data_IF_589205088409
#
_entry.id   IF_589205088409
#
_cell.length_a   1.000
_cell.length_b   1.000
_cell.length_c   1.000
_cell.angle_alpha   90.00
_cell.angle_beta   90.00
_cell.angle_gamma   90.00
#
_symmetry.space_group_name_H-M   'P 1'
#
loop_
_entity.id
_entity.type
_entity.pdbx_description
1 polymer ?
#
# COMPACT_ATOMS: atom_id res chain seq x y z
N UNK A 1 33.45 6.83 9.00
CA UNK A 1 32.01 7.25 7.97
C UNK A 1 31.08 6.36 7.81
N UNK A 2 29.95 6.46 8.29
CA UNK A 2 28.83 5.72 8.64
C UNK A 2 28.56 5.28 6.96
N UNK A 3 29.09 4.20 6.54
CA UNK A 3 28.37 3.49 5.24
C UNK A 3 27.11 4.25 4.43
N UNK A 4 26.59 3.98 3.38
CA UNK A 4 25.50 3.55 2.54
C UNK A 4 25.05 2.40 3.26
N UNK A 5 23.93 2.45 4.35
CA UNK A 5 23.20 0.97 4.69
C UNK A 5 22.09 0.98 3.54
N UNK A 6 21.71 -0.53 3.60
CA UNK A 6 21.36 -1.01 2.29
C UNK A 6 20.26 -0.32 1.65
N UNK A 7 19.00 0.13 1.81
CA UNK A 7 18.42 1.50 1.48
C UNK A 7 18.72 2.41 1.24
N UNK A 8 19.70 3.36 1.84
CA UNK A 8 20.19 4.42 1.29
C UNK A 8 21.35 4.02 -0.28
N UNK A 9 21.70 3.00 0.17
CA UNK A 9 22.96 2.07 -1.26
C UNK A 9 21.69 1.50 -2.52
N UNK A 10 20.53 1.39 -2.48
CA UNK A 10 19.78 0.50 -3.22
C UNK A 10 18.55 1.86 -3.81
N UNK A 11 18.83 3.25 -3.03
CA UNK A 11 18.56 4.50 -3.73
C UNK A 11 19.24 4.93 -4.79
N UNK A 12 20.45 4.97 -4.16
CA UNK A 12 21.32 5.34 -4.89
C UNK A 12 21.65 4.72 -6.51
N UNK A 13 21.82 3.33 -5.74
CA UNK A 13 21.77 2.70 -7.30
C UNK A 13 20.42 2.66 -7.98
N UNK A 14 19.51 2.54 -7.64
CA UNK A 14 18.20 2.93 -8.63
C UNK A 14 18.37 3.84 -9.09
N UNK A 15 18.60 5.07 -8.53
CA UNK A 15 19.02 6.60 -9.79
C UNK A 15 20.29 6.33 -11.10
N UNK A 16 21.50 5.90 -9.99
CA UNK A 16 22.45 5.65 -11.17
C UNK A 16 22.23 4.72 -12.26
N UNK A 17 21.41 3.67 -11.95
CA UNK A 17 21.16 2.77 -12.81
C UNK A 17 19.91 3.40 -13.87
N UNK A 18 19.45 4.32 -13.75
CA UNK A 18 18.37 5.26 -14.65
C UNK A 18 19.13 6.03 -15.38
N UNK A 19 20.03 6.73 -14.42
CA UNK A 19 21.22 6.90 -15.39
C UNK A 19 21.72 6.68 -17.03
N UNK A 20 22.63 5.43 -16.63
CA UNK A 20 23.30 4.48 -16.82
C UNK A 20 22.09 4.22 -18.40
N UNK A 21 20.80 3.64 -17.99
CA UNK A 21 20.05 3.25 -18.99
C UNK A 21 19.39 4.21 -19.62
N UNK A 22 19.14 5.62 -19.68
CA UNK A 22 18.82 6.39 -20.46
C UNK A 22 20.11 6.97 -21.26
N UNK A 23 21.24 7.02 -20.60
CA UNK A 23 22.02 7.26 -21.41
C UNK A 23 22.71 6.48 -22.57
N UNK A 24 22.79 4.81 -22.11
CA UNK A 24 23.10 4.34 -23.19
C UNK A 24 21.80 4.11 -24.21
N UNK A 25 20.84 4.50 -23.75
CA UNK A 25 19.19 4.13 -24.98
C UNK A 25 19.83 5.42 -25.75
N UNK A 26 19.94 6.74 -25.38
CA UNK A 26 20.40 7.92 -26.23
C UNK A 26 21.30 7.40 -27.33
N UNK A 27 22.60 7.03 -26.45
CA UNK A 27 23.69 6.57 -27.44
C UNK A 27 23.52 6.08 -28.67
N UNK A 28 22.66 4.72 -28.18
CA UNK A 28 22.27 3.29 -29.27
C UNK A 28 21.13 4.19 -30.27
N UNK A 29 20.52 5.56 -29.66
CA UNK A 29 19.97 6.10 -30.98
C UNK A 29 20.55 7.85 -31.41
N UNK A 30 21.86 7.44 -30.96
CA UNK A 30 22.36 8.84 -32.03
C UNK A 30 23.22 7.73 -32.63
N UNK A 31 23.51 6.67 -32.38
CA UNK A 31 24.42 5.55 -33.38
C UNK A 31 23.35 4.73 -34.46
N UNK A 32 21.60 4.96 -34.02
CA UNK A 32 21.30 4.36 -35.34
C UNK A 32 21.27 5.13 -35.81
N UNK A 33 20.78 6.73 -36.04
CA UNK A 33 20.82 7.43 -36.84
C UNK A 33 22.07 7.74 -37.88
N UNK A 34 23.47 7.64 -37.19
CA UNK A 34 24.29 7.19 -38.04
C UNK A 34 24.53 6.04 -39.13
N UNK A 35 24.15 5.12 -38.57
CA UNK A 35 24.34 3.65 -39.38
C UNK A 35 23.25 3.62 -40.81
N UNK A 36 21.90 4.18 -40.50
CA UNK A 36 21.07 4.21 -42.03
C UNK A 36 19.79 3.93 -41.76
N UNK A 37 18.95 4.44 -42.08
CA UNK A 37 17.72 4.67 -43.06
C UNK A 37 17.08 6.18 -42.55
N UNK A 38 17.20 7.00 -43.67
CA UNK A 38 16.32 7.91 -43.49
C UNK A 38 15.11 7.21 -44.45
N UNK A 39 14.22 6.86 -43.94
CA UNK A 39 12.90 6.93 -44.19
C UNK A 39 12.45 8.70 -44.22
N UNK A 40 12.49 8.91 -45.36
CA UNK A 40 12.61 10.10 -45.68
C UNK A 40 11.06 10.94 -44.82
N UNK A 41 10.56 10.79 -44.43
CA UNK A 41 9.08 11.27 -43.80
C UNK A 41 9.36 10.98 -41.92
N UNK A 42 10.55 10.14 -41.51
CA UNK A 42 10.37 9.85 -39.94
C UNK A 42 11.62 10.66 -39.08
N UNK A 43 10.87 12.10 -38.55
CA UNK A 43 11.69 12.55 -38.05
C UNK A 43 12.33 11.72 -36.72
N UNK A 44 13.72 11.81 -36.63
CA UNK A 44 14.46 12.02 -35.30
C UNK A 44 13.81 12.50 -34.36
N UNK A 45 12.10 12.05 -34.01
CA UNK A 45 11.75 12.58 -32.52
C UNK A 45 12.06 12.10 -31.32
N UNK A 46 13.13 10.87 -31.52
CA UNK A 46 13.49 10.16 -30.29
C UNK A 46 14.74 11.15 -29.54
N UNK A 47 16.29 11.63 -30.49
CA UNK A 47 16.88 12.08 -29.53
C UNK A 47 16.72 13.47 -28.60
N UNK A 48 15.48 14.21 -29.19
CA UNK A 48 15.58 15.45 -27.89
C UNK A 48 14.19 14.71 -26.91
N UNK A 49 13.35 13.83 -26.84
CA UNK A 49 13.59 13.03 -25.67
C UNK A 49 13.66 12.02 -25.34
N UNK A 50 15.32 11.72 -25.29
CA UNK A 50 16.08 10.52 -25.07
C UNK A 50 16.76 11.54 -24.21
N UNK A 51 17.42 12.58 -24.59
CA UNK A 51 18.15 13.39 -23.72
C UNK A 51 17.45 14.38 -23.00
N UNK A 52 16.07 14.38 -23.25
CA UNK A 52 15.27 15.17 -21.68
C UNK A 52 15.13 13.65 -20.89
N UNK A 53 14.86 12.63 -21.12
CA UNK A 53 14.87 11.79 -19.85
C UNK A 53 16.70 11.26 -19.32
N UNK A 54 17.62 11.64 -20.08
CA UNK A 54 18.48 11.52 -19.39
C UNK A 54 18.74 12.79 -18.48
N UNK A 55 18.49 14.26 -18.24
CA UNK A 55 18.55 15.36 -18.36
C UNK A 55 17.72 14.89 -16.36
N UNK A 56 16.05 14.57 -16.69
CA UNK A 56 15.38 14.10 -16.28
C UNK A 56 15.97 13.20 -14.94
N UNK A 57 16.45 12.26 -15.50
CA UNK A 57 17.15 11.64 -14.14
C UNK A 57 18.28 11.70 -14.13
N UNK A 58 19.62 12.72 -14.31
CA UNK A 58 20.24 13.44 -13.57
C UNK A 58 19.30 14.50 -12.38
N UNK A 59 18.54 15.06 -12.91
CA UNK A 59 17.60 15.75 -12.40
C UNK A 59 16.75 15.10 -10.85
N UNK A 60 16.56 13.66 -11.19
CA UNK A 60 15.91 12.88 -9.87
C UNK A 60 17.38 12.38 -9.05
N UNK A 61 18.55 12.44 -9.39
CA UNK A 61 19.60 12.05 -8.50
C UNK A 61 19.94 13.09 -7.56
N UNK A 62 19.33 14.13 -7.60
CA UNK A 62 19.91 15.34 -6.21
C UNK A 62 18.11 15.21 -5.35
N UNK A 63 17.39 14.54 -6.21
CA UNK A 63 16.34 14.19 -4.77
C UNK A 63 16.38 13.14 -4.20
N UNK A 64 17.30 11.60 -4.38
CA UNK A 64 18.06 11.02 -3.83
C UNK A 64 18.41 11.52 -2.41
N UNK A 65 17.70 10.84 -1.37
CA UNK A 65 18.25 11.04 0.27
C UNK A 65 19.75 11.28 0.16
N UNK A 66 20.37 11.92 1.10
CA UNK A 66 21.55 12.26 1.24
C UNK A 66 22.06 11.11 2.86
N UNK A 67 21.52 10.66 3.46
CA UNK A 67 21.20 10.27 4.49
C UNK A 67 20.84 8.90 4.80
N UNK A 68 20.62 8.06 5.40
CA UNK A 68 19.87 6.92 5.62
C UNK A 68 18.37 7.18 5.98
N UNK A 69 18.52 7.74 7.71
CA UNK A 69 17.65 8.52 8.15
C UNK A 69 15.92 9.12 6.87
N UNK A 70 16.91 9.40 6.03
CA UNK A 70 15.83 10.04 5.47
C UNK A 70 15.18 9.35 4.24
N UNK A 71 16.45 7.83 3.55
CA UNK A 71 16.05 7.13 3.00
C UNK A 71 15.36 5.85 3.37
N UNK A 72 15.27 5.40 4.33
CA UNK A 72 14.29 4.79 5.41
C UNK A 72 13.24 5.62 5.69
N UNK A 73 12.79 7.05 6.05
CA UNK A 73 11.77 7.40 5.59
C UNK A 73 11.18 8.16 4.85
N UNK A 74 11.89 8.02 3.56
CA UNK A 74 11.03 8.01 2.25
C UNK A 74 10.54 6.81 2.02
N UNK A 75 11.21 6.07 2.04
CA UNK A 75 10.91 3.98 1.93
C UNK A 75 9.50 3.83 2.92
N UNK A 76 9.66 4.08 3.93
CA UNK A 76 8.48 4.32 4.82
C UNK A 76 7.39 4.73 5.07
N UNK A 77 7.47 6.18 3.54
CA UNK A 77 6.28 7.00 3.37
C UNK A 77 5.80 6.50 1.95
N UNK A 78 6.07 5.38 1.12
CA UNK A 78 5.80 4.39 -0.03
C UNK A 78 5.12 3.67 0.71
N UNK A 79 5.65 2.44 1.98
CA UNK A 79 4.45 1.72 2.68
C UNK A 79 3.04 2.70 2.88
N UNK A 80 3.42 3.78 3.72
CA UNK A 80 2.04 4.75 4.30
C UNK A 80 1.56 5.22 2.88
N UNK A 81 1.78 4.92 1.58
CA UNK A 81 1.19 5.39 -0.32
C UNK A 81 0.10 4.23 -0.15
N UNK A 82 0.96 2.99 -0.17
CA UNK A 82 0.47 2.02 -0.68
C UNK A 82 -0.97 1.28 0.40
N UNK A 83 -0.94 1.88 1.54
CA UNK A 83 -1.51 1.32 2.62
C UNK A 83 -2.89 2.28 2.28
N UNK A 84 -2.67 3.79 1.96
CA UNK A 84 -3.54 4.79 1.81
C UNK A 84 -4.33 4.45 0.65
N UNK A 85 -3.60 3.99 -0.47
CA UNK A 85 -4.46 3.16 -1.75
C UNK A 85 -5.45 2.29 -1.68
N UNK A 86 -4.88 1.00 -0.76
CA UNK A 86 -5.55 0.01 -0.13
C UNK A 86 -7.08 0.59 0.90
N UNK A 87 -6.80 2.01 1.63
CA UNK A 87 -8.14 2.60 2.34
C UNK A 87 -8.96 2.87 1.38
N UNK A 88 -8.40 3.53 0.36
CA UNK A 88 -9.18 3.98 -0.44
C UNK A 88 -9.64 3.54 -1.46
N UNK A 89 -9.56 2.37 -2.00
CA UNK A 89 -10.52 1.22 -2.39
C UNK A 89 -11.73 0.57 -1.16
N UNK A 90 -11.15 0.54 -0.02
CA UNK A 90 -12.29 -0.05 0.53
C UNK A 90 -13.24 1.08 1.20
N UNK A 91 -13.77 1.81 0.75
CA UNK A 91 -14.57 3.34 0.61
C UNK A 91 -15.17 2.96 -0.24
N UNK A 92 -14.74 2.75 -1.11
CA UNK A 92 -15.78 2.28 -2.06
C UNK A 92 -16.39 1.38 -2.61
N UNK A 93 -16.44 0.09 -1.18
CA UNK A 93 -17.12 -0.92 -0.92
C UNK A 93 -18.46 -0.17 -1.44
N UNK A 94 -19.31 -1.06 -1.94
CA UNK A 94 -20.67 -0.58 -2.01
C UNK A 94 -21.52 -2.07 -1.35
N UNK A 95 -22.92 -1.78 -0.48
CA UNK A 95 -23.89 -2.98 0.10
C UNK A 95 -24.60 -3.50 -1.03
N UNK A 96 -24.98 -4.62 -1.00
CA UNK A 96 -26.22 -5.13 -2.08
C UNK A 96 -26.83 -4.28 -1.87
N UNK A 97 -27.44 -3.62 -3.20
CA UNK A 97 -28.47 -2.88 -3.27
C UNK A 97 -29.75 -4.27 -3.31
N UNK A 98 -30.85 -3.72 -2.67
CA UNK A 98 -31.48 -2.47 -2.32
C UNK A 98 -32.04 -1.75 -3.74
N UNK A 99 -31.66 -2.21 -5.05
CA UNK A 99 -32.03 -1.97 -6.08
C UNK A 99 -33.17 -2.66 -6.94
N UNK A 100 -34.69 -2.75 -5.83
CA UNK A 100 -36.01 -3.40 -6.52
C UNK A 100 -36.55 -2.00 -5.80
N UNK A 101 -36.40 -1.50 -6.68
CA UNK A 101 -37.78 0.10 -6.76
C UNK A 101 -38.29 -0.67 -7.93
N UNK A 102 -39.88 -0.61 -7.49
CA UNK A 102 -40.45 -1.01 -9.27
C UNK A 102 -40.51 0.30 -9.88
N UNK A 103 -40.52 1.01 -10.56
CA UNK A 103 -40.86 1.98 -11.04
C UNK A 103 -42.14 1.04 -11.69
N UNK A 104 -43.33 1.57 -10.81
CA UNK A 104 -44.66 1.60 -12.02
C UNK A 104 -45.49 2.82 -11.89
N UNK A 105 -45.13 2.90 -13.19
CA UNK A 105 -45.83 3.84 -14.27
C UNK A 105 -46.74 5.14 -13.52
N UNK A 106 -46.81 6.18 -14.46
CA UNK A 106 -48.45 6.56 -15.18
C UNK A 106 -47.34 7.69 -16.35
N UNK A 107 -48.03 6.58 -17.72
CA UNK A 107 -48.57 7.39 -18.68
C UNK A 107 -47.55 8.56 -19.71
N UNK A 108 -47.16 8.55 -20.52
CA UNK A 108 -48.01 8.50 -21.94
C UNK A 108 -47.02 8.78 -23.16
N UNK A 109 -47.32 8.07 -23.83
CA UNK A 109 -46.74 8.79 -25.68
C UNK A 109 -45.85 9.07 -26.26
N UNK A 110 -44.52 8.42 -26.86
CA UNK A 110 -44.50 8.46 -28.41
C UNK A 110 -43.92 7.81 -29.17
N UNK A 111 -44.51 6.80 -30.24
CA UNK A 111 -43.53 5.98 -31.22
C UNK A 111 -41.91 6.73 -31.86
N UNK A 112 -40.82 6.04 -31.18
CA UNK A 112 -39.97 5.78 -33.17
C UNK A 112 -38.77 4.65 -32.26
N UNK A 113 -38.71 3.87 -33.21
CA UNK A 113 -37.68 2.71 -32.81
C UNK A 113 -36.27 3.07 -33.00
N UNK A 114 -35.38 2.17 -31.97
CA UNK A 114 -34.10 1.21 -32.45
C UNK A 114 -33.73 0.29 -31.10
N UNK A 115 -33.51 -1.05 -31.28
CA UNK A 115 -33.33 -1.53 -30.15
C UNK A 115 -32.14 -1.60 -29.81
N UNK A 116 -30.90 -0.57 -29.10
CA UNK A 116 -29.51 -1.30 -29.62
C UNK A 116 -29.74 -1.38 -27.78
N UNK A 117 -29.56 -3.17 -28.05
CA UNK A 117 -28.91 -3.73 -26.83
C UNK A 117 -27.40 -3.25 -26.64
N UNK A 118 -27.17 -1.91 -25.94
CA UNK A 118 -26.06 -1.81 -25.14
C UNK A 118 -25.92 -2.87 -24.09
N UNK A 119 -25.33 -3.78 -24.12
CA UNK A 119 -24.77 -4.84 -23.54
C UNK A 119 -24.62 -3.95 -21.82
N UNK A 120 -25.29 -4.12 -20.71
CA UNK A 120 -25.33 -3.48 -19.24
C UNK A 120 -23.82 -4.58 -19.28
N UNK A 121 -22.67 -4.86 -19.63
CA UNK A 121 -21.33 -5.31 -19.06
C UNK A 121 -20.81 -4.27 -17.87
N UNK A 122 -21.27 -3.71 -17.12
CA UNK A 122 -20.85 -2.60 -16.03
C UNK A 122 -20.99 -3.54 -14.73
N UNK A 123 -22.15 -4.94 -14.29
CA UNK A 123 -21.86 -5.44 -12.92
C UNK A 123 -20.57 -6.37 -12.64
N UNK A 124 -19.70 -5.69 -13.04
CA UNK A 124 -18.40 -6.85 -12.26
C UNK A 124 -18.04 -5.83 -10.70
N UNK A 125 -18.87 -6.51 -9.99
CA UNK A 125 -18.75 -6.55 -8.25
C UNK A 125 -20.16 -7.16 -7.80
N UNK A 126 -19.82 -8.30 -7.41
CA UNK A 126 -21.06 -9.05 -6.86
C UNK A 126 -20.79 -7.94 -5.50
N UNK A 127 -22.42 -7.03 -5.28
CA UNK A 127 -22.62 -6.49 -4.27
C UNK A 127 -22.02 -7.09 -2.28
N UNK A 128 -21.29 -6.69 -1.67
CA UNK A 128 -21.06 -7.01 -0.13
C UNK A 128 -22.86 -7.60 0.26
N UNK A 129 -22.74 -8.53 0.71
CA UNK A 129 -23.80 -8.86 1.71
C UNK A 129 -23.83 -7.80 3.34
N UNK A 130 -24.86 -7.81 3.82
CA UNK A 130 -24.71 -7.03 5.43
C UNK A 130 -24.14 -7.72 6.01
N UNK A 131 -23.27 -8.76 6.56
CA UNK A 131 -22.34 -9.01 6.82
C UNK A 131 -21.14 -9.20 6.35
N UNK A 132 -20.93 -9.73 5.00
CA UNK A 132 -19.65 -9.18 4.20
C UNK A 132 -19.10 -7.63 4.52
N UNK A 133 -20.01 -6.80 4.52
CA UNK A 133 -20.20 -5.56 4.43
C UNK A 133 -19.12 -4.89 6.32
N UNK A 134 -20.29 -5.50 7.21
CA UNK A 134 -19.52 -5.40 8.86
C UNK A 134 -18.47 -5.56 8.62
N UNK A 135 -17.51 -6.94 8.28
CA UNK A 135 -16.31 -7.22 7.86
C UNK A 135 -15.21 -6.23 7.20
N UNK A 136 -15.99 -5.92 6.03
CA UNK A 136 -14.85 -4.88 5.15
C UNK A 136 -15.03 -3.89 5.86
N UNK A 137 -15.43 -3.12 7.06
CA UNK A 137 -15.62 -1.75 7.53
C UNK A 137 -14.96 -2.03 8.80
N UNK A 138 -14.90 -3.20 9.73
CA UNK A 138 -14.02 -3.42 10.18
C UNK A 138 -12.16 -3.73 10.27
N UNK A 139 -12.37 -4.11 8.92
CA UNK A 139 -11.31 -4.37 7.80
C UNK A 139 -10.16 -2.15 7.85
N UNK A 140 -11.40 -1.84 7.22
CA UNK A 140 -11.56 -0.65 7.16
C UNK A 140 -10.62 0.55 8.47
N UNK A 141 -11.56 0.10 9.33
CA UNK A 141 -10.98 0.71 10.52
C UNK A 141 -9.19 0.12 10.87
N UNK A 142 -9.01 -0.99 10.80
CA UNK A 142 -7.75 -1.41 10.91
C UNK A 142 -7.04 -1.22 9.67
N UNK A 143 -7.01 -0.68 8.82
CA UNK A 143 -6.22 -0.14 7.53
C UNK A 143 -5.89 1.43 8.07
N UNK A 144 -6.87 1.95 8.10
CA UNK A 144 -6.98 3.37 8.52
C UNK A 144 -5.81 3.13 9.97
N UNK A 145 -6.22 3.10 10.81
CA UNK A 145 -5.43 2.52 12.07
C UNK A 145 -3.91 2.36 11.99
N UNK A 146 -3.68 1.28 11.07
CA UNK A 146 -2.38 1.01 10.95
C UNK A 146 -1.31 2.22 9.13
N UNK A 147 -2.40 2.84 9.21
CA UNK A 147 -1.85 4.08 8.35
C UNK A 147 -1.31 4.84 9.29
N UNK A 148 -2.36 5.48 10.46
CA UNK A 148 -1.42 6.36 11.47
C UNK A 148 -0.41 5.55 12.47
N UNK A 149 -0.75 4.37 12.19
CA UNK A 149 0.78 3.64 13.26
C UNK A 149 2.16 3.96 12.35
N UNK A 150 1.66 3.64 10.64
CA UNK A 150 2.64 4.17 10.17
C UNK A 150 3.49 5.24 10.04
N UNK A 151 2.71 6.93 9.82
CA UNK A 151 2.34 8.05 9.84
C UNK A 151 3.12 8.56 11.38
N UNK A 152 3.19 7.74 12.71
CA UNK A 152 3.43 8.06 13.43
C UNK A 152 4.96 7.45 13.71
N UNK A 153 5.23 6.25 13.43
CA UNK A 153 6.65 5.98 13.06
C UNK A 153 7.21 6.72 12.49
N UNK A 154 6.78 7.03 11.04
CA UNK A 154 7.64 8.33 10.62
C UNK A 154 8.47 9.28 10.89
N UNK A 155 6.94 9.91 12.11
CA UNK A 155 7.40 10.94 13.01
C UNK A 155 8.41 10.85 13.92
N UNK A 156 8.37 10.13 14.73
CA UNK A 156 9.16 9.25 15.58
C UNK A 156 10.38 9.91 14.80
N UNK A 157 10.74 8.40 13.72
CA UNK A 157 12.14 8.45 13.19
C UNK A 157 12.62 9.71 12.59
N UNK A 158 12.11 10.26 12.21
CA UNK A 158 12.42 11.86 11.42
C UNK A 158 12.70 12.44 12.88
N UNK A 159 12.59 12.47 13.87
CA UNK A 159 12.31 13.36 15.33
C UNK A 159 13.90 12.73 15.81
N UNK A 160 14.57 11.53 15.36
CA UNK A 160 15.52 10.88 15.59
C UNK A 160 16.95 11.41 14.41
N UNK A 161 16.40 11.99 13.54
CA UNK A 161 17.61 12.67 12.45
C UNK A 161 18.75 13.37 13.30
N UNK A 162 18.32 14.27 14.35
CA UNK A 162 19.02 15.01 14.91
C UNK A 162 20.10 14.09 16.11
N UNK A 163 19.65 13.12 16.58
CA UNK A 163 20.29 12.15 17.35
C UNK A 163 21.54 10.98 16.38
N UNK A 164 21.61 11.21 15.14
CA UNK A 164 22.25 10.32 14.02
C UNK A 164 23.89 11.21 14.45
N UNK A 165 24.54 9.94 15.48
CA UNK A 165 25.80 9.92 15.87
C UNK A 165 26.74 9.74 14.47
N UNK A 166 27.76 10.46 13.83
CA UNK A 166 28.44 9.94 13.07
C UNK A 166 29.43 9.01 13.40
N UNK A 167 29.74 8.50 14.77
CA UNK A 167 30.57 8.35 15.48
C UNK A 167 29.95 6.73 15.81
N UNK A 168 28.39 6.67 15.59
CA UNK A 168 27.81 5.20 16.03
C UNK A 168 28.34 3.78 14.67
N UNK A 169 28.82 2.76 15.64
CA UNK A 169 29.21 1.95 14.95
C UNK A 169 28.71 1.10 13.80
N UNK A 170 26.66 1.53 13.53
CA UNK A 170 26.22 1.74 12.77
C UNK A 170 24.74 0.61 13.67
N UNK A 171 25.05 0.03 14.89
CA UNK A 171 23.60 -0.28 15.34
C UNK A 171 22.38 0.21 15.29
N UNK A 172 22.12 1.52 15.59
CA UNK A 172 21.41 2.44 15.19
C UNK A 172 20.71 2.65 13.91
N UNK A 173 21.30 2.60 12.99
CA UNK A 173 20.71 2.48 12.12
C UNK A 173 20.11 1.47 11.53
N UNK A 174 21.04 -0.02 12.20
CA UNK A 174 20.30 -1.41 11.56
C UNK A 174 19.66 -1.69 12.55
N UNK A 175 19.04 -1.02 14.04
CA UNK A 175 17.26 -1.03 14.25
C UNK A 175 16.86 -0.35 13.38
N UNK A 176 16.79 0.56 12.46
CA UNK A 176 15.99 1.49 11.38
C UNK A 176 15.51 1.05 10.78
N UNK A 177 16.95 0.31 9.94
CA UNK A 177 16.57 -0.93 8.76
C UNK A 177 15.67 -2.12 8.93
N UNK A 178 15.60 -2.96 10.23
CA UNK A 178 14.84 -3.68 10.71
C UNK A 178 13.33 -3.26 11.16
N UNK A 179 13.07 -1.78 11.71
CA UNK A 179 11.80 -1.25 11.34
C UNK A 179 10.96 -0.98 10.13
N UNK A 180 12.05 -0.32 9.35
CA UNK A 180 11.64 -0.56 8.15
C UNK A 180 10.82 -1.46 7.27
N UNK A 181 11.95 -3.01 7.91
CA UNK A 181 11.71 -4.40 7.21
C UNK A 181 9.94 -4.34 7.66
N UNK A 182 9.80 -4.56 8.88
CA UNK A 182 8.96 -4.85 9.84
C UNK A 182 7.43 -3.58 8.87
N UNK A 183 7.88 -2.59 8.73
CA UNK A 183 7.24 -1.86 7.98
C UNK A 183 6.46 -2.57 6.65
N UNK A 184 7.42 -2.43 6.12
CA UNK A 184 7.01 -3.22 4.73
C UNK A 184 6.32 -4.23 4.70
N UNK A 185 6.55 -5.19 5.78
CA UNK A 185 5.93 -6.67 5.95
C UNK A 185 3.95 -6.44 6.27
N UNK A 186 4.13 -5.33 7.24
CA UNK A 186 2.66 -4.50 7.54
C UNK A 186 2.31 -4.45 5.77
N UNK A 187 2.73 -3.12 5.16
CA UNK A 187 2.33 -2.88 3.97
C UNK A 187 1.39 -4.15 2.81
N UNK A 188 2.59 -5.24 3.12
CA UNK A 188 2.20 -6.41 2.60
C UNK A 188 0.74 -7.47 3.15
N UNK A 189 0.81 -7.44 4.28
CA UNK A 189 -0.23 -7.92 5.14
C UNK A 189 -1.61 -6.89 4.50
N UNK A 190 -1.17 -5.76 5.03
CA UNK A 190 -2.42 -4.76 4.51
C UNK A 190 -3.02 -5.12 3.17
N UNK A 191 -2.33 -5.24 2.15
CA UNK A 191 -2.53 -5.50 0.73
C UNK A 191 -3.35 -6.76 0.47
N UNK A 192 -3.06 -8.13 1.33
CA UNK A 192 -3.64 -9.51 1.36
C UNK A 192 -4.97 -8.71 1.98
N UNK A 193 -5.25 -8.78 3.54
CA UNK A 193 -6.13 -8.07 3.93
C UNK A 193 -6.86 -7.21 3.29
N UNK A 194 -6.77 -6.58 2.55
CA UNK A 194 -7.72 -5.91 1.69
C UNK A 194 -7.98 -6.36 0.34
N UNK A 195 -7.40 -7.45 -0.06
CA UNK A 195 -7.59 -8.39 -1.17
C UNK A 195 -9.19 -9.19 -0.84
N UNK A 196 -8.61 -9.79 0.76
CA UNK A 196 -9.80 -10.72 1.32
C UNK A 196 -10.95 -10.22 1.67
N UNK A 197 -11.49 -9.14 1.38
CA UNK A 197 -12.51 -8.22 1.59
C UNK A 197 -13.67 -8.26 0.28
N UNK A 198 -13.62 -8.97 -0.65
CA UNK A 198 -14.11 -8.88 -1.93
C UNK A 198 -14.71 -10.26 -1.90
N UNK A 199 -16.02 -10.49 -2.44
CA UNK A 199 -16.59 -12.04 -2.21
C UNK A 199 -15.68 -12.84 -3.20
N UNK A 200 -15.83 -14.35 -2.95
CA UNK A 200 -16.02 -14.70 -2.11
C UNK A 200 -15.04 -14.51 -0.73
N UNK A 201 -15.60 -13.80 0.46
CA UNK A 201 -14.42 -13.36 1.79
C UNK A 201 -13.95 -14.72 2.43
N UNK A 202 -12.42 -14.17 2.10
CA UNK A 202 -11.76 -15.58 2.83
C UNK A 202 -11.36 -15.54 4.62
N UNK A 203 -12.60 -15.13 5.26
CA UNK A 203 -12.56 -15.10 6.79
C UNK A 203 -11.01 -15.77 7.50
N UNK A 204 -10.95 -17.22 6.98
CA UNK A 204 -9.77 -17.83 7.86
C UNK A 204 -8.06 -17.09 7.46
N UNK A 205 -8.15 -16.39 6.17
CA UNK A 205 -7.06 -15.57 5.73
C UNK A 205 -7.13 -14.33 6.54
N UNK A 206 -7.62 -13.68 6.03
CA UNK A 206 -8.31 -12.64 7.34
C UNK A 206 -7.44 -12.35 8.69
N UNK A 207 -8.38 -13.59 9.73
CA UNK A 207 -7.57 -14.12 10.85
C UNK A 207 -6.18 -14.24 10.79
N UNK A 208 -5.60 -14.96 10.14
CA UNK A 208 -3.80 -14.86 9.79
C UNK A 208 -3.14 -13.75 9.52
N UNK A 209 -3.78 -12.98 8.84
CA UNK A 209 -3.02 -11.94 8.53
C UNK A 209 -3.27 -10.68 9.58
N UNK A 210 -4.08 -10.58 10.25
CA UNK A 210 -4.53 -9.90 11.66
C UNK A 210 -3.66 -10.33 12.44
N UNK A 211 -3.84 -11.31 12.75
CA UNK A 211 -2.07 -11.86 14.17
C UNK A 211 -0.96 -11.40 13.44
N UNK A 212 -0.65 -11.70 11.55
CA UNK A 212 0.76 -11.26 11.45
C UNK A 212 1.24 -9.47 11.56
N UNK A 213 -0.07 -9.15 11.36
CA UNK A 213 -0.19 -7.80 11.35
C UNK A 213 0.01 -6.82 13.10
N UNK A 214 -0.64 -7.63 13.59
CA UNK A 214 -0.72 -7.22 15.83
C UNK A 214 1.00 -8.11 15.62
N UNK A 215 1.51 -9.11 15.30
CA UNK A 215 2.97 -9.42 16.03
C UNK A 215 4.17 -8.44 15.09
N UNK A 216 3.98 -8.15 13.79
CA UNK A 216 4.71 -7.08 13.63
C UNK A 216 4.80 -5.48 14.14
N UNK A 217 3.38 -5.15 14.49
CA UNK A 217 3.55 -4.12 15.52
C UNK A 217 3.93 -4.01 16.96
N UNK A 218 3.72 -5.18 17.33
CA UNK A 218 4.17 -5.60 19.18
C UNK A 218 6.00 -5.44 18.88
N UNK A 219 6.39 -6.03 17.89
CA UNK A 219 7.76 -5.61 17.51
C UNK A 219 8.37 -4.63 16.99
N UNK A 220 7.40 -3.74 16.42
CA UNK A 220 7.81 -2.59 15.95
C UNK A 220 7.87 -1.62 17.50
N UNK A 221 6.84 -1.42 18.61
CA UNK A 221 6.73 -0.98 19.17
C UNK A 221 7.80 -1.19 20.46
N UNK A 222 8.22 -2.39 20.94
CA UNK A 222 9.27 -2.98 21.47
C UNK A 222 10.71 -2.52 20.58
N UNK A 223 10.84 -1.89 19.55
CA UNK A 223 11.92 -2.07 18.73
C UNK A 223 12.14 -0.25 19.25
N UNK A 224 10.68 0.46 19.43
CA UNK A 224 10.77 2.02 19.39
C UNK A 224 11.23 2.34 20.53
N UNK A 225 10.54 1.35 21.55
CA UNK A 225 10.77 1.80 23.09
C UNK A 225 12.63 1.44 23.77
N UNK A 226 13.29 0.56 22.88
CA UNK A 226 14.59 0.44 22.74
C UNK A 226 15.38 1.46 22.71
N UNK A 227 15.00 2.70 22.00
CA UNK A 227 15.60 3.89 21.49
C UNK A 227 15.53 5.05 22.89
N UNK A 228 16.60 4.95 23.55
CA UNK A 228 17.12 5.78 24.61
C UNK A 228 16.13 7.02 25.10
N UNK A 229 15.66 7.30 23.55
CA UNK A 229 15.00 9.13 24.12
C UNK A 229 13.42 8.59 23.54
N UNK A 230 12.94 8.83 24.89
CA UNK A 230 11.59 9.10 25.22
C UNK A 230 10.49 10.26 25.34
N UNK A 231 10.68 10.20 23.98
CA UNK A 231 9.68 11.56 23.34
C UNK A 231 8.46 11.70 23.82
N UNK A 232 7.55 12.64 23.30
CA UNK A 232 6.17 12.73 23.02
C UNK A 232 5.97 12.45 22.06
N UNK A 233 6.57 12.05 20.69
CA UNK A 233 6.01 11.01 19.72
C UNK A 233 6.17 9.83 19.75
N UNK A 234 7.24 9.47 20.94
CA UNK A 234 6.65 7.62 21.36
C UNK A 234 5.69 7.21 22.08
N UNK A 235 5.26 8.25 22.62
CA UNK A 235 3.77 7.91 23.56
C UNK A 235 3.00 7.82 22.27
N UNK A 236 2.55 8.78 22.20
CA UNK A 236 1.50 9.12 20.41
C UNK A 236 1.47 7.88 19.99
N UNK A 237 2.91 7.43 19.23
CA UNK A 237 2.98 6.20 18.46
C UNK A 237 2.48 4.69 19.48
N UNK A 238 2.80 4.97 20.87
CA UNK A 238 2.19 3.63 21.56
C UNK A 238 0.58 3.79 21.38
N UNK A 239 0.31 5.33 21.49
CA UNK A 239 -1.30 5.19 21.71
C UNK A 239 -2.02 4.37 20.46
N UNK A 240 -1.41 4.74 19.20
CA UNK A 240 -2.30 4.29 18.11
C UNK A 240 -1.75 2.87 17.71
N UNK A 241 -0.62 2.51 17.97
CA UNK A 241 -0.67 1.04 18.08
C UNK A 241 -1.50 -0.03 18.99
N UNK A 242 -1.69 0.79 20.40
CA UNK A 242 -2.63 -0.03 21.66
C UNK A 242 -4.19 -0.14 20.89
N UNK A 243 -4.58 1.21 19.81
CA UNK A 243 -5.34 1.57 19.58
C UNK A 243 -5.91 0.26 18.34
N UNK A 244 -4.68 0.41 17.43
CA UNK A 244 -4.86 -0.86 16.69
C UNK A 244 -4.66 -2.29 17.10
N UNK A 245 -3.79 -2.83 18.05
CA UNK A 245 -4.31 -4.11 18.87
C UNK A 245 -5.22 -4.21 19.08
N UNK A 246 -6.58 -3.31 19.69
CA UNK A 246 -7.79 -3.09 20.32
C UNK A 246 -8.58 -3.55 19.14
N UNK A 247 -8.18 -2.57 17.68
CA UNK A 247 -9.10 -3.61 16.89
C UNK A 247 -9.06 -4.67 16.14
N UNK A 248 -7.80 -4.93 16.12
CA UNK A 248 -7.51 -6.21 15.85
C UNK A 248 -8.13 -7.21 16.58
N UNK A 249 -8.26 -7.11 17.86
CA UNK A 249 -8.50 -8.22 18.83
C UNK A 249 -10.27 -8.37 18.72
N UNK A 250 -10.73 -7.54 18.87
CA UNK A 250 -12.52 -7.05 18.30
C UNK A 250 -12.66 -7.93 16.98
N UNK A 251 -11.96 -7.67 15.89
CA UNK A 251 -12.04 -8.36 14.65
C UNK A 251 -11.69 -10.06 14.73
N UNK A 252 -10.66 -10.40 15.56
CA UNK A 252 -10.29 -11.70 15.75
C UNK A 252 -11.41 -12.27 16.30
N UNK A 253 -12.47 -11.77 17.92
CA UNK A 253 -13.22 -12.38 18.22
C UNK A 253 -14.72 -12.44 17.37
N UNK A 254 -14.79 -11.78 16.18
CA UNK A 254 -16.03 -11.51 15.41
C UNK A 254 -15.76 -12.86 14.68
N UNK A 255 -14.22 -12.50 13.47
CA UNK A 255 -13.98 -14.15 12.68
C UNK A 255 -14.60 -15.34 13.36
N UNK A 256 -14.01 -15.21 14.81
CA UNK A 256 -14.14 -16.52 15.85
C UNK A 256 -15.75 -17.41 15.81
N UNK A 257 -16.81 -16.08 16.30
CA UNK A 257 -17.89 -16.25 16.07
C UNK A 257 -18.73 -16.43 14.87
N UNK A 258 -18.32 -16.21 13.49
CA UNK A 258 -18.41 -16.32 12.49
C UNK A 258 -18.17 -18.07 11.75
N UNK A 259 -16.76 -18.20 11.87
CA UNK A 259 -16.50 -19.36 11.82
C UNK A 259 -17.36 -20.35 12.60
N UNK A 260 -17.73 -20.19 14.04
CA UNK A 260 -18.35 -21.26 14.75
C UNK A 260 -19.89 -21.43 14.30
N UNK A 261 -20.73 -20.34 13.89
CA UNK A 261 -21.92 -20.22 13.07
C UNK A 261 -21.60 -21.01 11.69
N UNK A 262 -20.67 -20.87 10.80
CA UNK A 262 -20.78 -21.47 9.49
C UNK A 262 -20.81 -23.27 9.99
N UNK A 263 -19.73 -23.77 10.55
CA UNK A 263 -19.65 -24.86 11.37
C UNK A 263 -21.43 -25.24 11.30
N UNK A 264 -21.72 -24.99 12.55
CA UNK A 264 -23.38 -25.44 13.20
C UNK A 264 -24.47 -25.19 11.90
N UNK A 265 -24.14 -24.11 10.77
CA UNK A 265 -25.09 -24.09 10.23
C UNK A 265 -24.87 -25.34 9.04
N UNK A 266 -23.66 -25.64 8.38
CA UNK A 266 -22.88 -26.84 7.63
C UNK A 266 -23.46 -28.05 8.38
N UNK A 267 -23.56 -28.14 9.86
CA UNK A 267 -24.00 -29.70 10.77
C UNK A 267 -25.34 -30.19 10.82
N UNK A 268 -25.94 -28.86 10.65
CA UNK A 268 -27.69 -28.97 10.80
C UNK A 268 -28.35 -29.58 9.05
N UNK A 269 -27.89 -29.38 8.12
CA UNK A 269 -28.10 -29.50 6.64
C UNK A 269 -27.19 -30.92 6.61
N UNK A 270 -26.86 -31.37 7.14
CA UNK A 270 -26.42 -32.92 7.09
C UNK A 270 -27.31 -33.74 7.45
N UNK A 271 -28.20 -33.07 8.42
CA UNK A 271 -29.40 -34.37 9.13
C UNK A 271 -30.82 -34.33 8.69
N UNK A 272 -31.09 -33.80 7.52
CA UNK A 272 -31.94 -34.13 6.63
C UNK A 272 -31.88 -34.60 5.13
#
# INVERSE_FOLDING_TARGET
>A
MVGARPTLSSSIQASVKQIVDFSFKLLKGSVSLYVGSYEKDRKPSSIPQLTGAVWEACSNLNKVPATNIKAIGRAMTQVGVSVKDVLREMKELKPASSSSSPEHDACANDESGTPNSDEDDDDLGDDLSPEELEVAKMVADIVSETLMVIKELIRVITGMIKVENPKDNGGFVDSLEKLLKLCQRIGVEIDELGACVYPPQELSLMKQTVERIKGNIGEIEADVMGFKNSSSSSESFLRTCRRLQSLIELMETELDSRSEAEVVSKMQNVTL
#
